data_IF_021364728245
#
_entry.id   IF_021364728245
#
_cell.length_a   1.000
_cell.length_b   1.000
_cell.length_c   1.000
_cell.angle_alpha   90.00
_cell.angle_beta   90.00
_cell.angle_gamma   90.00
#
_symmetry.space_group_name_H-M   'P 1'
#
loop_
_entity.id
_entity.type
_entity.pdbx_description
1 polymer ?
#
# COMPACT_ATOMS: atom_id res chain seq x y z
N UNK A 1 -2.63 11.76 -19.95
CA UNK A 1 -1.66 12.59 -18.59
C UNK A 1 -0.55 13.67 -19.36
N UNK A 2 -0.56 14.35 -18.22
CA UNK A 2 0.40 15.87 -18.30
C UNK A 2 1.59 15.40 -17.90
N UNK A 3 1.82 14.09 -17.48
CA UNK A 3 3.40 13.48 -16.51
C UNK A 3 4.41 12.58 -17.90
N UNK A 4 3.29 12.20 -18.84
CA UNK A 4 3.91 11.30 -19.63
C UNK A 4 4.90 10.16 -19.25
N UNK A 5 4.16 9.17 -18.32
CA UNK A 5 5.09 8.57 -17.62
C UNK A 5 4.82 7.23 -18.53
N UNK A 6 4.13 6.59 -19.55
CA UNK A 6 3.93 5.12 -20.36
C UNK A 6 4.83 5.71 -21.22
N UNK A 7 5.84 4.32 -21.29
CA UNK A 7 6.28 3.90 -22.41
C UNK A 7 5.64 2.75 -23.56
N UNK A 8 5.78 3.32 -24.87
CA UNK A 8 5.54 1.96 -25.82
C UNK A 8 7.45 2.02 -26.03
N UNK A 9 6.86 0.27 -26.16
CA UNK A 9 8.03 -0.34 -26.75
C UNK A 9 8.01 -1.25 -28.01
N UNK A 10 8.25 -1.51 -28.69
CA UNK A 10 8.30 -2.37 -30.13
C UNK A 10 8.94 -3.42 -29.86
N UNK A 11 9.06 -4.72 -29.65
CA UNK A 11 10.20 -6.08 -28.85
C UNK A 11 10.55 -6.91 -29.89
N UNK A 12 11.47 -7.49 -30.65
CA UNK A 12 11.34 -8.77 -31.06
C UNK A 12 11.78 -9.99 -30.61
N UNK A 13 10.78 -10.80 -30.21
CA UNK A 13 10.88 -12.07 -29.56
C UNK A 13 10.21 -12.02 -28.07
N UNK A 14 10.13 -13.53 -27.30
CA UNK A 14 9.37 -13.49 -25.64
C UNK A 14 10.84 -12.84 -24.75
N UNK A 15 12.17 -13.89 -25.52
CA UNK A 15 13.48 -13.44 -23.98
C UNK A 15 13.35 -11.85 -24.28
N UNK A 16 13.60 -11.05 -25.25
CA UNK A 16 13.64 -9.43 -25.24
C UNK A 16 12.66 -8.95 -24.00
N UNK A 17 10.80 -10.08 -24.41
CA UNK A 17 10.35 -9.34 -23.46
C UNK A 17 9.69 -9.46 -21.96
N UNK A 18 10.61 -10.80 -21.93
CA UNK A 18 10.78 -11.51 -20.77
C UNK A 18 12.18 -10.62 -19.75
N UNK A 19 13.10 -10.11 -20.23
CA UNK A 19 13.72 -9.46 -19.99
C UNK A 19 13.78 -8.01 -19.13
N UNK A 20 11.96 -7.64 -19.41
CA UNK A 20 11.60 -6.59 -19.14
C UNK A 20 10.71 -6.62 -17.98
N UNK A 21 10.46 -8.05 -17.58
CA UNK A 21 9.46 -8.36 -16.16
C UNK A 21 10.78 -7.75 -14.97
N UNK A 22 9.95 -7.04 -14.40
CA UNK A 22 10.82 -6.67 -12.83
C UNK A 22 10.86 -7.62 -12.07
N UNK A 23 10.34 -8.71 -12.31
CA UNK A 23 10.60 -10.28 -11.39
C UNK A 23 9.95 -10.10 -10.23
N UNK A 24 9.03 -9.66 -10.22
CA UNK A 24 7.75 -9.08 -9.26
C UNK A 24 6.86 -10.60 -8.79
N UNK A 25 7.14 -11.32 -7.76
CA UNK A 25 5.90 -12.54 -7.84
C UNK A 25 3.70 -11.55 -8.21
N UNK A 26 3.64 -12.41 -8.33
CA UNK A 26 2.07 -12.33 -8.66
C UNK A 26 1.60 -13.36 -7.59
N UNK A 27 0.22 -12.69 -7.04
CA UNK A 27 0.02 -13.08 -5.63
C UNK A 27 -1.19 -14.20 -5.27
N UNK A 28 -1.68 -14.68 -6.81
CA UNK A 28 -2.65 -15.72 -7.14
C UNK A 28 -1.76 -16.52 -7.46
N UNK A 29 -0.54 -16.42 -7.75
CA UNK A 29 0.46 -17.78 -8.14
C UNK A 29 1.39 -18.08 -7.23
N UNK A 30 1.27 -17.74 -6.00
CA UNK A 30 2.32 -18.30 -4.81
C UNK A 30 1.70 -18.62 -3.46
N UNK A 31 2.62 -19.48 -3.25
CA UNK A 31 1.92 -20.59 -1.96
C UNK A 31 2.72 -19.10 -0.98
N UNK A 32 2.08 -18.96 0.36
CA UNK A 32 2.46 -18.27 1.73
C UNK A 32 3.67 -18.59 2.08
N UNK A 33 4.32 -19.96 1.72
CA UNK A 33 5.87 -19.89 1.78
C UNK A 33 6.64 -18.72 1.03
N UNK A 34 6.59 -18.83 -0.28
CA UNK A 34 7.41 -17.76 -1.02
C UNK A 34 6.82 -16.43 -0.93
N UNK A 35 5.94 -16.35 -0.55
CA UNK A 35 5.40 -15.02 -0.24
C UNK A 35 6.36 -14.45 1.11
N UNK A 36 6.33 -15.37 2.08
CA UNK A 36 7.27 -14.71 3.20
C UNK A 36 8.73 -14.75 3.28
N UNK A 37 9.22 -15.54 1.96
CA UNK A 37 10.31 -16.03 1.73
C UNK A 37 10.96 -14.35 0.94
N UNK A 38 10.03 -14.40 0.16
CA UNK A 38 10.23 -12.88 -1.34
C UNK A 38 9.99 -11.93 0.24
N UNK A 39 9.04 -11.15 0.89
CA UNK A 39 9.20 -10.31 1.84
C UNK A 39 10.36 -10.02 2.79
N UNK A 40 11.03 -10.88 2.88
CA UNK A 40 12.16 -11.11 3.93
C UNK A 40 13.63 -11.02 3.27
N UNK A 41 13.33 -11.15 2.00
CA UNK A 41 14.60 -11.17 1.04
C UNK A 41 15.10 -9.69 1.72
N UNK A 42 14.67 -8.40 1.32
CA UNK A 42 15.35 -7.62 2.15
C UNK A 42 14.63 -7.01 3.17
N UNK A 43 15.14 -6.42 4.29
CA UNK A 43 14.90 -5.43 5.58
C UNK A 43 14.54 -4.01 5.07
N UNK A 44 12.97 -3.75 4.80
CA UNK A 44 12.84 -2.63 4.70
C UNK A 44 11.34 -2.57 5.32
N UNK A 45 10.51 -1.03 5.56
CA UNK A 45 9.47 -0.92 5.62
C UNK A 45 8.19 -1.44 4.91
N UNK A 46 6.90 -2.42 5.66
CA UNK A 46 6.53 -3.21 5.00
C UNK A 46 5.46 -2.03 3.50
N UNK A 47 5.45 -0.87 3.65
CA UNK A 47 4.79 0.13 2.83
C UNK A 47 5.92 -0.25 1.35
N UNK A 48 6.99 -0.27 1.73
CA UNK A 48 8.28 -0.02 1.05
C UNK A 48 8.46 -1.23 -0.36
N UNK A 49 8.23 -2.25 0.89
CA UNK A 49 8.40 -3.58 0.03
C UNK A 49 7.08 -4.21 -0.25
N UNK A 50 5.76 -3.67 -0.13
CA UNK A 50 4.55 -3.66 -0.71
C UNK A 50 4.91 -3.28 -2.26
N UNK A 51 5.34 -2.18 -2.37
CA UNK A 51 5.43 -1.30 -3.88
C UNK A 51 6.66 -1.42 -4.05
N UNK A 52 7.28 -2.84 -3.84
CA UNK A 52 8.75 -2.58 -4.99
C UNK A 52 8.01 -3.58 -5.65
N UNK A 53 7.91 -2.58 -7.20
CA UNK A 53 7.55 -4.28 -8.15
C UNK A 53 8.47 -5.38 -8.67
N UNK A 54 9.63 -4.92 -7.77
CA UNK A 54 11.19 -6.47 -7.48
C UNK A 54 10.52 -7.28 -6.87
N UNK A 55 9.71 -6.97 -5.91
CA UNK A 55 9.04 -7.47 -5.06
C UNK A 55 7.56 -8.67 -5.12
N UNK A 56 6.90 -7.54 -5.41
CA UNK A 56 5.17 -7.91 -5.96
C UNK A 56 4.63 -7.07 -6.64
N UNK A 57 4.54 -8.08 -8.14
CA UNK A 57 3.82 -7.26 -8.87
C UNK A 57 2.04 -6.84 -8.72
N UNK A 58 1.47 -5.91 -9.20
CA UNK A 58 0.26 -4.85 -8.55
C UNK A 58 0.08 -3.94 -7.74
N UNK A 59 0.95 -4.47 -6.72
CA UNK A 59 0.55 -3.38 -5.50
C UNK A 59 1.21 -1.73 -5.74
N UNK A 60 0.58 -0.88 -5.87
CA UNK A 60 0.66 0.46 -5.97
C UNK A 60 0.27 1.18 -4.53
N UNK A 61 0.94 2.34 -4.84
CA UNK A 61 0.66 3.23 -3.58
C UNK A 61 -1.01 2.64 -3.00
N UNK A 62 -1.88 3.22 -3.65
CA UNK A 62 -3.20 2.89 -3.48
C UNK A 62 -3.63 1.79 -1.97
N UNK A 63 -3.28 0.38 -3.09
CA UNK A 63 -3.40 -0.90 -2.53
C UNK A 63 -2.41 -0.90 -1.31
N UNK A 64 -1.25 -0.53 -1.21
CA UNK A 64 -0.36 -0.44 -0.26
C UNK A 64 -1.35 0.25 1.27
N UNK A 65 -2.09 1.37 0.91
CA UNK A 65 -1.97 1.60 2.25
C UNK A 65 -3.16 1.02 2.57
N UNK A 66 -4.70 0.49 1.48
CA UNK A 66 -5.79 -0.45 1.72
C UNK A 66 -5.14 -2.03 2.72
N UNK A 67 -4.09 -2.78 2.12
CA UNK A 67 -3.58 -3.63 2.47
C UNK A 67 -3.10 -3.66 3.75
N UNK A 68 -1.90 -2.81 4.21
CA UNK A 68 -1.82 -2.38 5.45
C UNK A 68 -2.55 -2.21 6.60
N UNK A 69 -3.86 -1.24 6.30
CA UNK A 69 -5.01 -0.97 6.99
C UNK A 69 -5.67 -2.23 7.23
N UNK A 70 -6.07 -2.91 6.26
CA UNK A 70 -6.35 -4.63 6.20
C UNK A 70 -5.83 -5.18 7.38
N UNK A 71 -4.42 -5.62 7.06
CA UNK A 71 -4.20 -6.10 8.15
C UNK A 71 -4.00 -5.93 9.42
N UNK A 72 -4.08 -4.21 9.50
CA UNK A 72 -3.67 -3.30 11.26
C UNK A 72 -2.45 -3.58 11.57
N UNK A 73 -1.48 -3.39 9.56
CA UNK A 73 0.04 -3.06 10.10
C UNK A 73 0.18 -2.17 10.30
N UNK A 74 1.09 -1.51 10.88
CA UNK A 74 2.09 -0.43 10.50
C UNK A 74 2.99 0.01 9.34
N UNK A 75 2.51 1.16 8.50
CA UNK A 75 2.99 1.27 7.18
C UNK A 75 4.53 1.67 7.25
N UNK A 76 5.74 0.99 8.81
CA UNK A 76 6.80 1.60 9.24
C UNK A 76 7.34 0.22 9.56
N UNK A 77 6.40 -0.68 9.96
CA UNK A 77 6.85 -2.11 10.45
C UNK A 77 8.15 -2.74 9.54
N UNK A 78 8.90 -3.34 10.14
CA UNK A 78 10.36 -3.59 9.08
C UNK A 78 10.05 -5.13 9.03
N UNK A 79 9.50 -5.67 7.69
CA UNK A 79 9.83 -7.21 7.29
C UNK A 79 10.63 -8.27 7.82
N UNK A 80 11.90 -8.04 8.39
CA UNK A 80 12.13 -8.66 9.16
C UNK A 80 11.68 -9.11 10.58
N UNK A 81 11.14 -7.90 11.01
CA UNK A 81 10.06 -8.23 12.35
C UNK A 81 9.20 -8.63 12.68
N UNK A 82 8.26 -9.21 11.32
CA UNK A 82 7.18 -10.21 10.84
C UNK A 82 7.24 -11.25 11.86
N UNK A 83 6.39 -11.42 12.38
CA UNK A 83 5.78 -13.10 13.31
C UNK A 83 5.14 -13.62 11.88
N UNK A 84 5.71 -15.25 11.84
CA UNK A 84 5.11 -16.21 10.68
C UNK A 84 3.38 -15.78 10.53
N UNK A 85 2.69 -15.67 11.67
CA UNK A 85 1.39 -15.18 11.61
C UNK A 85 0.70 -13.83 11.09
N UNK A 86 1.39 -12.85 11.23
CA UNK A 86 1.35 -11.58 10.63
C UNK A 86 2.18 -11.32 9.43
N UNK A 87 2.52 -12.79 8.91
CA UNK A 87 2.93 -12.72 7.39
C UNK A 87 2.00 -13.31 6.83
N UNK A 88 1.33 -14.57 7.44
CA UNK A 88 -0.15 -15.24 6.64
C UNK A 88 -0.93 -13.80 6.88
N UNK A 89 -1.28 -13.24 7.83
CA UNK A 89 -2.38 -11.88 8.25
C UNK A 89 -2.26 -11.29 6.98
N UNK A 90 -1.02 -11.28 6.16
CA UNK A 90 -0.70 -9.95 5.35
C UNK A 90 -0.69 -10.43 3.90
N UNK A 91 -0.19 -11.54 3.79
CA UNK A 91 -0.66 -12.36 2.70
C UNK A 91 -2.01 -12.28 1.98
N UNK A 92 -3.00 -12.80 3.08
CA UNK A 92 -4.37 -12.79 3.16
C UNK A 92 -4.72 -11.27 2.67
N UNK A 93 -4.84 -10.61 3.37
CA UNK A 93 -4.85 -8.80 3.18
C UNK A 93 -4.46 -8.42 1.64
N UNK A 94 -3.42 -8.49 1.00
CA UNK A 94 -2.79 -8.67 -0.14
C UNK A 94 -3.94 -9.30 -0.95
N UNK A 95 -4.10 -10.34 -0.95
CA UNK A 95 -5.61 -11.75 -1.71
C UNK A 95 -6.30 -10.82 -2.30
N UNK A 96 -6.70 -10.11 -0.83
CA UNK A 96 -8.16 -10.02 -0.39
C UNK A 96 -8.73 -8.78 -0.91
N UNK A 97 -7.89 -7.43 -0.78
CA UNK A 97 -7.55 -6.36 -1.12
C UNK A 97 -7.53 -6.37 -3.16
N UNK A 98 -7.03 -7.05 -3.68
CA UNK A 98 -6.44 -7.05 -4.72
C UNK A 98 -7.89 -7.34 -5.66
N UNK A 99 -8.28 -8.60 -5.21
CA UNK A 99 -9.44 -9.45 -5.22
C UNK A 99 -10.49 -8.13 -5.50
N UNK A 100 -11.15 -7.77 -4.29
CA UNK A 100 -12.37 -6.91 -4.27
C UNK A 100 -11.62 -5.86 -5.06
N UNK A 101 -10.86 -5.35 -5.24
CA UNK A 101 -10.82 -3.74 -6.31
C UNK A 101 -10.79 -4.20 -7.39
N UNK A 102 -10.50 -5.22 -7.69
CA UNK A 102 -10.37 -6.07 -9.72
C UNK A 102 -11.78 -6.52 -9.34
N UNK A 103 -12.67 -7.11 -9.13
CA UNK A 103 -14.24 -6.98 -9.05
C UNK A 103 -15.09 -6.08 -9.14
N UNK A 104 -14.57 -4.73 -8.48
CA UNK A 104 -15.12 -3.34 -8.39
C UNK A 104 -15.28 -3.03 -9.75
N UNK A 105 -13.95 -3.05 -10.31
CA UNK A 105 -13.60 -2.30 -11.39
C UNK A 105 -14.04 -2.81 -12.79
N UNK A 106 -13.84 -3.73 -12.61
CA UNK A 106 -14.72 -4.58 -13.90
C UNK A 106 -16.07 -4.66 -13.49
N UNK A 107 -16.81 -4.50 -12.53
CA UNK A 107 -18.50 -4.40 -12.19
C UNK A 107 -18.54 -3.08 -13.13
N UNK A 108 -17.72 -2.18 -12.39
CA UNK A 108 -17.79 -0.58 -13.08
C UNK A 108 -17.31 -0.33 -14.46
N UNK A 109 -16.64 -1.16 -15.15
CA UNK A 109 -16.79 -0.99 -16.56
C UNK A 109 -17.43 -1.72 -17.41
N UNK A 110 -18.03 -2.68 -16.79
CA UNK A 110 -18.69 -4.13 -17.49
C UNK A 110 -17.57 -4.63 -18.94
N UNK A 111 -17.81 -4.39 -20.10
CA UNK A 111 -17.51 -4.85 -20.65
C UNK A 111 -16.56 -4.07 -21.62
N UNK A 112 -16.58 -2.48 -21.34
CA UNK A 112 -16.35 -1.72 -21.82
C UNK A 112 -14.57 -1.64 -21.56
N UNK A 113 -13.79 -0.39 -21.83
CA UNK A 113 -12.57 0.01 -21.35
C UNK A 113 -12.58 1.58 -19.96
N UNK A 114 -11.86 1.71 -19.35
CA UNK A 114 -12.19 2.44 -18.69
C UNK A 114 -11.68 3.92 -18.94
N UNK A 115 -12.34 5.13 -18.83
CA UNK A 115 -12.08 6.22 -19.74
C UNK A 115 -11.83 7.22 -18.55
N UNK A 116 -12.03 6.91 -17.33
CA UNK A 116 -10.97 7.45 -16.38
C UNK A 116 -10.62 6.60 -15.13
N UNK A 117 -9.52 6.53 -15.13
CA UNK A 117 -8.37 5.47 -14.14
C UNK A 117 -8.13 6.61 -13.18
N UNK A 118 -8.43 6.28 -11.79
CA UNK A 118 -8.18 7.07 -10.98
C UNK A 118 -7.53 6.58 -9.33
N UNK A 119 -6.80 6.58 -8.94
CA UNK A 119 -6.43 5.97 -7.66
C UNK A 119 -6.63 6.36 -6.15
N UNK A 120 -8.12 7.64 -6.45
CA UNK A 120 -8.10 8.09 -5.77
C UNK A 120 -10.00 7.83 -5.71
N UNK A 121 -10.64 6.81 -4.47
CA UNK A 121 -12.35 6.65 -4.66
C UNK A 121 -12.55 6.72 -3.35
N UNK A 122 -14.16 6.90 -3.30
CA UNK A 122 -14.40 7.21 -2.17
C UNK A 122 -14.52 5.98 -1.57
N UNK A 123 -14.72 4.81 -2.04
CA UNK A 123 -14.67 3.14 -1.04
C UNK A 123 -13.25 3.22 -0.60
N UNK A 124 -12.27 3.50 -0.58
CA UNK A 124 -11.07 3.26 -0.23
C UNK A 124 -11.04 3.73 1.50
N UNK A 125 -10.70 2.97 2.21
CA UNK A 125 -10.65 2.37 4.03
C UNK A 125 -9.62 3.78 4.39
N UNK A 126 -8.50 4.32 3.68
CA UNK A 126 -7.70 5.43 4.06
C UNK A 126 -7.16 5.63 3.15
N UNK A 127 -7.01 5.48 2.23
CA UNK A 127 -6.10 5.81 0.91
C UNK A 127 -6.34 7.02 0.35
N UNK A 128 -5.96 8.32 0.54
CA UNK A 128 -6.78 9.90 -0.22
C UNK A 128 -8.01 9.84 0.84
N UNK A 129 -8.05 9.64 2.19
CA UNK A 129 -9.06 9.92 3.30
C UNK A 129 -8.24 10.53 4.50
N UNK A 130 -6.91 11.24 4.86
CA UNK A 130 -6.41 12.56 5.48
C UNK A 130 -8.22 12.79 6.21
N UNK A 131 -7.66 12.82 7.50
CA UNK A 131 -8.62 13.72 8.08
C UNK A 131 -10.26 13.28 8.25
N UNK A 132 -10.49 12.18 7.55
CA UNK A 132 -11.88 11.51 7.42
C UNK A 132 -11.64 10.59 8.42
N UNK A 133 -12.68 10.10 8.64
CA UNK A 133 -13.16 8.65 9.98
C UNK A 133 -12.48 7.54 9.10
N UNK A 134 -11.66 7.04 9.68
CA UNK A 134 -11.45 5.33 9.61
C UNK A 134 -13.13 4.60 9.95
N UNK A 135 -13.60 3.86 8.71
CA UNK A 135 -14.09 2.66 8.98
C UNK A 135 -14.44 1.64 10.10
N UNK A 136 -12.89 1.70 10.59
CA UNK A 136 -13.25 0.49 11.82
C UNK A 136 -13.28 0.94 12.92
N UNK A 137 -12.54 2.07 13.45
CA UNK A 137 -12.64 2.39 14.84
C UNK A 137 -12.84 4.10 14.72
N UNK A 138 -13.81 5.07 13.58
CA UNK A 138 -13.89 6.39 13.71
C UNK A 138 -12.44 7.47 14.09
N UNK A 139 -11.92 6.49 14.17
CA UNK A 139 -10.60 7.96 14.35
C UNK A 139 -9.95 8.18 13.27
N UNK A 140 -9.71 9.68 13.49
CA UNK A 140 -9.68 10.66 11.65
C UNK A 140 -8.05 9.42 11.00
N UNK A 141 -7.86 9.73 9.67
CA UNK A 141 -6.77 8.62 9.14
C UNK A 141 -5.96 9.49 9.32
N UNK A 142 -4.85 9.03 9.56
CA UNK A 142 -3.64 10.08 9.23
C UNK A 142 -2.55 9.78 7.84
N UNK A 143 -1.73 10.36 7.75
CA UNK A 143 -0.47 10.70 6.36
C UNK A 143 0.52 10.92 6.92
N UNK A 144 1.74 10.36 6.15
CA UNK A 144 2.78 10.47 6.17
C UNK A 144 3.39 10.96 4.84
N UNK A 145 3.83 12.26 5.00
CA UNK A 145 4.76 12.46 3.51
C UNK A 145 5.90 12.30 3.49
N UNK A 146 6.28 11.85 1.95
CA UNK A 146 7.38 11.61 2.14
C UNK A 146 7.94 12.21 0.46
N UNK A 147 8.93 13.43 -0.18
CA UNK A 147 8.90 13.42 -1.23
C UNK A 147 7.65 13.62 -1.94
N UNK A 148 7.27 12.94 -3.06
CA UNK A 148 5.97 13.17 -3.67
C UNK A 148 5.03 11.97 -3.58
N UNK A 149 5.66 10.77 -2.74
CA UNK A 149 4.60 9.97 -2.01
C UNK A 149 3.80 10.26 -0.55
N UNK A 150 2.87 9.70 -0.51
CA UNK A 150 1.94 9.59 0.70
C UNK A 150 1.62 8.29 1.11
N UNK A 151 1.73 8.16 2.16
CA UNK A 151 1.03 7.42 3.09
C UNK A 151 0.19 7.35 3.79
N UNK A 152 -0.87 6.80 3.65
CA UNK A 152 -2.08 7.10 4.66
C UNK A 152 -2.29 5.64 5.63
N UNK A 153 -2.29 6.08 7.12
CA UNK A 153 -2.95 4.96 8.12
C UNK A 153 -3.99 5.41 8.95
N UNK A 154 -4.39 4.20 9.55
CA UNK A 154 -4.94 4.52 10.28
C UNK A 154 -4.39 4.70 11.96
N UNK A 155 -4.06 5.31 12.71
CA UNK A 155 -3.54 5.52 14.41
C UNK A 155 -3.55 4.33 15.22
N UNK A 156 -5.03 4.46 15.18
CA UNK A 156 -5.63 3.47 16.03
C UNK A 156 -5.57 2.50 16.15
N UNK A 157 -6.04 1.41 14.61
CA UNK A 157 -6.14 0.55 14.21
C UNK A 157 -4.59 -0.63 13.71
N UNK A 158 -3.60 0.48 13.43
CA UNK A 158 -2.48 0.52 12.77
C UNK A 158 -1.10 0.57 13.99
N UNK A 159 -0.89 1.14 14.79
CA UNK A 159 0.18 1.87 15.29
C UNK A 159 -0.16 1.73 17.11
N UNK A 160 -1.41 1.46 17.67
CA UNK A 160 -2.24 1.68 18.94
C UNK A 160 -2.13 2.86 19.19
N UNK A 161 -2.54 3.86 18.41
CA UNK A 161 -2.59 5.44 18.69
C UNK A 161 -1.75 5.83 18.50
N UNK A 162 -0.36 5.76 18.36
CA UNK A 162 0.93 6.34 18.07
C UNK A 162 1.09 6.92 16.53
N UNK A 163 0.85 8.34 16.56
CA UNK A 163 1.28 9.08 15.37
C UNK A 163 2.76 8.48 14.77
N UNK A 164 3.11 8.07 13.49
CA UNK A 164 3.83 7.64 12.72
C UNK A 164 4.68 9.54 12.37
N UNK A 165 5.73 9.67 12.85
CA UNK A 165 5.96 11.07 12.80
C UNK A 165 6.36 11.73 10.70
N UNK A 166 5.92 12.48 10.34
CA UNK A 166 5.48 13.18 8.99
C UNK A 166 6.87 14.06 9.03
N UNK A 167 7.75 13.68 8.62
CA UNK A 167 8.90 14.44 7.78
C UNK A 167 9.49 15.70 7.91
N UNK A 168 8.30 16.19 7.30
CA UNK A 168 7.99 17.68 7.41
C UNK A 168 7.33 18.43 7.99
N UNK A 169 6.18 17.81 8.60
CA UNK A 169 5.57 18.49 9.82
C UNK A 169 6.10 18.52 11.33
N UNK A 170 6.60 17.45 11.52
CA UNK A 170 7.36 16.81 12.88
C UNK A 170 8.59 17.92 12.72
N UNK A 171 9.15 18.16 11.43
CA UNK A 171 10.40 19.04 11.60
C UNK A 171 9.99 20.03 11.80
N UNK A 172 9.05 20.78 11.31
CA UNK A 172 8.20 21.96 11.82
C UNK A 172 7.78 22.46 13.43
N UNK A 173 7.46 20.98 13.68
CA UNK A 173 6.94 21.62 15.36
C UNK A 173 7.64 21.08 16.35
N UNK A 174 8.83 20.14 16.28
CA UNK A 174 10.07 19.85 17.03
C UNK A 174 9.00 19.05 17.97
N UNK A 175 9.12 19.42 18.91
CA UNK A 175 8.37 19.38 20.92
C UNK A 175 7.53 19.31 20.52
N UNK A 176 6.53 20.31 19.74
CA UNK A 176 5.24 20.06 19.87
C UNK A 176 4.41 19.31 18.97
N UNK A 177 4.91 18.03 17.88
CA UNK A 177 4.52 17.35 17.44
C UNK A 177 4.12 16.27 18.54
N UNK A 178 2.80 16.17 18.04
CA UNK A 178 1.88 15.06 19.39
C UNK A 178 2.12 13.68 18.76
N UNK A 179 2.51 12.81 19.56
CA UNK A 179 2.88 11.53 19.97
C UNK A 179 1.76 10.61 19.85
N UNK A 180 0.39 10.83 20.16
CA UNK A 180 -0.62 9.88 20.56
C UNK A 180 -1.80 10.67 18.87
N UNK A 181 -2.36 10.27 18.71
CA UNK A 181 -3.82 10.57 17.80
C UNK A 181 -4.63 10.94 19.21
N UNK A 182 -4.83 10.44 20.54
CA UNK A 182 -5.38 11.38 21.41
C UNK A 182 -5.54 12.61 21.92
N UNK A 183 -4.08 13.34 21.36
CA UNK A 183 -3.29 14.78 21.35
C UNK A 183 -4.14 15.59 20.35
N UNK A 184 -4.83 14.78 19.27
CA UNK A 184 -5.14 15.97 18.13
C UNK A 184 -6.81 15.94 18.13
N UNK A 185 -7.55 14.95 19.41
CA UNK A 185 -8.97 15.54 19.41
C UNK A 185 -9.33 16.27 20.88
#
# INVERSE_FOLDING_TARGET
GSKRRATLLLIQGEDHLRALDPGGLELDQISLAQFGERLRAHNHTLKRALTDPRLFAGIGNAYSDEILHRARLSPLALTGKLTPERVATLFESCREVLSEWTRRLRAEVGEGFPEKVTAFRPEMAVHGRFGLPCPVCRAPVQRIVHANNEVNYCARCQTSGKLLADRALSRLLHQNWPKDIDELM
#
